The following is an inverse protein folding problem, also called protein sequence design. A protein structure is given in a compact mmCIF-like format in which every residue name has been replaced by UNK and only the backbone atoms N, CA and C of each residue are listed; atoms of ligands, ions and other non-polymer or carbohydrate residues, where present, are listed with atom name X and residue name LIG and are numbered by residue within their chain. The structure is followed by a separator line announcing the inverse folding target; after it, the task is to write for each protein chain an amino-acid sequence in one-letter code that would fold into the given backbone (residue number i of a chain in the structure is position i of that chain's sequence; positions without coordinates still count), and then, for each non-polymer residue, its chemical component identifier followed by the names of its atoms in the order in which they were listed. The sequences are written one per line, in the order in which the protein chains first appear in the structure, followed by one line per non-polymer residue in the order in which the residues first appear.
data_IF_027591515288
#
_entry.id   IF_027591515288
#
_cell.length_a   1.000
_cell.length_b   1.000
_cell.length_c   1.000
_cell.angle_alpha   90.00
_cell.angle_beta   90.00
_cell.angle_gamma   90.00
#
_symmetry.space_group_name_H-M   'P 1'
#
loop_
_entity.id
_entity.type
_entity.pdbx_description
1 polymer ?
#
# COMPACT_ATOMS: atom_id res chain seq x y z
N UNK A 1 18.07 -13.12 24.89
CA UNK A 1 17.98 -12.94 23.69
C UNK A 1 16.32 -13.10 23.33
N UNK A 2 15.90 -11.52 23.04
CA UNK A 2 14.76 -11.03 22.68
C UNK A 2 14.70 -11.48 20.69
N UNK A 3 14.34 -13.01 20.97
CA UNK A 3 14.05 -12.97 19.47
C UNK A 3 13.22 -11.80 18.97
N UNK A 4 13.43 -11.06 18.16
CA UNK A 4 12.68 -10.30 17.39
C UNK A 4 12.07 -11.03 16.17
N UNK A 5 10.91 -11.56 16.38
CA UNK A 5 9.92 -12.03 15.38
C UNK A 5 9.31 -11.10 14.78
N UNK A 6 9.64 -10.78 13.41
CA UNK A 6 9.12 -9.76 12.90
C UNK A 6 9.61 -8.33 13.53
N UNK A 7 9.80 -7.47 12.13
CA UNK A 7 9.94 -5.91 12.73
C UNK A 7 8.41 -5.52 12.09
N UNK A 8 8.22 -4.72 12.95
CA UNK A 8 7.04 -3.59 13.08
C UNK A 8 6.88 -2.57 12.06
N UNK A 9 6.57 -3.40 10.58
CA UNK A 9 6.25 -2.66 9.67
C UNK A 9 5.61 -0.70 9.67
N UNK A 10 5.07 -0.47 10.63
CA UNK A 10 4.60 0.59 10.86
C UNK A 10 5.23 1.69 11.60
N UNK A 11 6.27 0.98 12.68
CA UNK A 11 7.66 1.85 13.04
C UNK A 11 8.44 2.10 11.84
N UNK A 12 8.87 1.13 11.03
CA UNK A 12 9.71 1.55 10.05
C UNK A 12 8.96 2.90 8.80
N UNK A 13 7.65 2.09 8.27
CA UNK A 13 7.35 4.03 8.23
C UNK A 13 6.78 4.82 8.83
N UNK A 14 6.68 4.61 9.87
CA UNK A 14 6.70 6.58 10.38
C UNK A 14 8.06 6.98 11.02
N UNK A 15 9.35 6.03 11.17
CA UNK A 15 10.68 6.38 10.79
C UNK A 15 11.48 7.07 10.04
N UNK A 16 10.68 6.58 8.96
CA UNK A 16 11.13 6.74 7.10
C UNK A 16 10.63 8.29 7.07
N UNK A 17 9.44 8.57 7.71
CA UNK A 17 8.23 9.84 7.06
C UNK A 17 9.15 10.78 8.56
N UNK A 18 9.27 10.41 9.29
CA UNK A 18 10.60 11.45 9.92
C UNK A 18 12.25 11.67 9.45
N UNK A 19 12.22 10.87 9.10
CA UNK A 19 13.66 10.98 8.53
C UNK A 19 13.64 11.99 7.26
N UNK A 20 12.57 11.56 6.10
CA UNK A 20 12.51 12.26 4.84
C UNK A 20 12.01 13.79 5.39
N UNK A 21 11.47 13.82 6.82
CA UNK A 21 10.91 15.30 7.17
C UNK A 21 12.01 16.38 7.42
N UNK A 22 13.14 15.96 8.64
CA UNK A 22 14.19 15.95 8.63
C UNK A 22 15.23 16.48 7.78
N UNK A 23 14.98 15.37 6.71
CA UNK A 23 16.17 15.34 5.03
C UNK A 23 15.81 16.40 4.60
N UNK A 24 14.40 16.88 4.44
CA UNK A 24 13.54 17.30 3.68
C UNK A 24 14.04 19.14 4.48
N UNK A 25 14.07 19.33 5.34
CA UNK A 25 14.33 20.33 6.24
C UNK A 25 16.05 20.63 5.85
N UNK A 26 16.86 20.26 6.21
CA UNK A 26 18.05 20.41 5.98
C UNK A 26 18.70 20.41 4.40
N UNK A 27 17.53 19.63 3.34
CA UNK A 27 18.20 20.27 2.49
C UNK A 27 17.71 21.35 1.39
N UNK A 28 16.53 21.94 2.12
CA UNK A 28 15.23 23.04 1.70
C UNK A 28 14.66 22.42 0.60
N UNK A 29 13.84 21.41 0.47
CA UNK A 29 13.32 20.59 -0.34
C UNK A 29 11.86 20.49 0.43
N UNK A 30 10.97 20.43 -1.07
CA UNK A 30 9.33 20.76 -0.50
C UNK A 30 9.11 19.34 -0.03
N UNK A 31 8.59 18.62 0.63
CA UNK A 31 8.30 17.64 1.30
C UNK A 31 7.49 16.97 0.90
N UNK A 32 6.41 18.22 0.66
CA UNK A 32 5.20 17.11 -0.59
C UNK A 32 5.54 16.40 -1.89
N UNK A 33 6.66 16.62 -2.15
CA UNK A 33 7.16 16.58 -3.35
C UNK A 33 7.80 15.41 -3.28
N UNK A 34 8.21 15.25 -2.25
CA UNK A 34 9.25 14.02 -2.07
C UNK A 34 7.81 12.88 -1.84
N UNK A 35 7.02 13.12 -0.89
CA UNK A 35 6.16 12.21 -0.66
C UNK A 35 5.60 11.77 -1.83
N UNK A 36 4.93 12.85 -3.05
CA UNK A 36 4.41 12.22 -3.91
C UNK A 36 5.41 11.59 -5.09
N UNK A 37 6.67 11.57 -4.95
CA UNK A 37 7.28 10.61 -5.70
C UNK A 37 7.57 9.48 -5.09
N UNK A 38 7.53 9.21 -3.76
CA UNK A 38 7.56 7.69 -3.15
C UNK A 38 6.27 7.35 -3.57
N UNK A 39 5.01 8.06 -3.12
CA UNK A 39 3.53 7.54 -3.92
C UNK A 39 3.44 6.81 -4.88
N UNK A 40 4.15 7.93 -6.06
CA UNK A 40 3.83 7.24 -7.03
C UNK A 40 4.80 5.81 -7.66
N UNK A 41 5.94 5.37 -7.05
CA UNK A 41 6.84 4.39 -7.20
C UNK A 41 5.98 3.29 -6.23
N UNK A 42 5.75 3.46 -4.70
CA UNK A 42 5.22 2.69 -3.64
C UNK A 42 4.69 1.45 -4.01
N UNK A 43 3.61 2.01 -5.18
CA UNK A 43 2.32 0.54 -5.56
C UNK A 43 3.53 -0.51 -6.78
N UNK A 44 4.83 0.16 -7.53
CA UNK A 44 5.45 -0.75 -7.82
C UNK A 44 6.73 -1.45 -7.06
N UNK A 45 6.65 -1.21 -6.25
CA UNK A 45 7.68 -1.26 -5.23
C UNK A 45 6.84 -2.68 -4.34
N UNK A 46 5.14 -2.37 -4.04
CA UNK A 46 4.45 -3.36 -3.41
C UNK A 46 4.17 -4.51 -4.06
N UNK A 47 4.12 -4.01 -5.15
CA UNK A 47 4.27 -5.00 -6.25
C UNK A 47 5.12 -6.21 -6.04
N UNK A 48 6.13 -5.84 -5.67
CA UNK A 48 7.35 -6.43 -6.18
C UNK A 48 7.56 -7.52 -4.94
N UNK A 49 7.34 -6.99 -3.75
CA UNK A 49 7.54 -7.32 -2.46
C UNK A 49 6.56 -8.41 -2.48
N UNK A 50 5.38 -7.94 -3.11
CA UNK A 50 4.26 -9.61 -2.82
C UNK A 50 4.84 -10.06 -3.63
N UNK A 51 5.22 -10.41 -5.21
CA UNK A 51 5.73 -11.30 -5.67
C UNK A 51 7.10 -11.89 -5.13
N UNK A 52 7.49 -11.23 -4.25
CA UNK A 52 8.49 -12.25 -3.24
C UNK A 52 7.79 -12.77 -2.59
N UNK A 53 7.21 -12.41 -1.62
CA UNK A 53 5.71 -13.35 -0.31
C UNK A 53 5.59 -14.57 -0.95
N UNK A 54 4.84 -14.40 -2.39
CA UNK A 54 4.41 -15.70 -3.32
C UNK A 54 5.38 -16.37 -3.17
N UNK A 55 6.72 -16.22 -3.93
CA UNK A 55 7.91 -17.34 -3.82
C UNK A 55 8.29 -17.56 -2.85
N UNK A 56 7.98 -16.79 -1.82
CA UNK A 56 8.80 -17.22 -0.49
C UNK A 56 7.35 -18.20 0.55
N UNK A 57 6.11 -18.24 0.14
CA UNK A 57 5.15 -18.97 0.51
C UNK A 57 4.43 -18.01 1.93
N UNK A 58 5.13 -16.83 1.34
CA UNK A 58 4.29 -15.95 2.77
C UNK A 58 2.96 -15.30 2.93
N UNK A 59 2.79 -15.20 3.49
CA UNK A 59 0.84 -14.39 3.73
C UNK A 59 0.45 -14.79 2.83
N UNK A 60 -0.10 -16.19 3.06
CA UNK A 60 -0.87 -16.74 1.92
C UNK A 60 -2.43 -16.66 2.29
N UNK A 61 -3.26 -16.81 1.48
CA UNK A 61 -4.66 -16.57 1.64
C UNK A 61 -5.11 -18.16 2.35
N UNK A 62 -6.55 -17.72 2.95
CA UNK A 62 -7.52 -18.83 3.43
C UNK A 62 -7.57 -20.29 2.35
N UNK A 63 -8.00 -21.32 2.64
CA UNK A 63 -8.29 -22.35 2.13
C UNK A 63 -9.57 -22.16 1.12
N UNK A 64 -8.98 -22.88 0.14
CA UNK A 64 -10.65 -22.55 -0.88
C UNK A 64 -10.56 -23.98 -1.97
N UNK A 65 -11.58 -23.48 -2.87
CA UNK A 65 -11.42 -24.86 -4.06
C UNK A 65 -11.91 -24.46 -5.16
N UNK A 66 -11.44 -22.85 -5.35
CA UNK A 66 -11.53 -22.51 -6.49
C UNK A 66 -11.00 -22.85 -7.55
N UNK A 67 -10.51 -22.83 -8.85
CA UNK A 67 -10.02 -23.61 -9.61
C UNK A 67 -8.73 -23.21 -10.02
N UNK A 68 -8.41 -21.89 -10.10
CA UNK A 68 -6.33 -21.13 -9.13
C UNK A 68 -6.18 -20.60 -8.16
N UNK A 69 -6.84 -21.87 -7.24
CA UNK A 69 -6.22 -22.21 -5.72
C UNK A 69 -4.39 -22.48 -6.18
N UNK A 70 -3.86 -22.43 -5.19
CA UNK A 70 -2.27 -22.41 -5.38
C UNK A 70 -1.91 -23.47 -3.65
N UNK A 71 -1.42 -24.37 -4.07
CA UNK A 71 -0.65 -25.13 -3.17
C UNK A 71 0.72 -24.32 -2.77
N UNK A 72 0.70 -24.41 -1.89
CA UNK A 72 2.31 -23.89 -0.78
C UNK A 72 2.50 -25.17 -0.48
N UNK A 73 3.22 -25.60 -0.50
CA UNK A 73 3.94 -26.91 -0.15
C UNK A 73 4.42 -26.74 0.89
N UNK A 74 5.29 -26.05 0.44
CA UNK A 74 6.21 -25.19 2.13
C UNK A 74 5.56 -24.80 3.42
N UNK A 75 3.66 -24.82 2.88
CA UNK A 75 3.27 -24.67 4.30
C UNK A 75 2.12 -25.62 4.93
N UNK A 76 1.78 -26.17 3.56
CA UNK A 76 0.53 -27.40 3.60
C UNK A 76 -0.08 -28.15 2.53
N UNK A 77 -0.58 -29.30 2.54
CA UNK A 77 -0.65 -29.17 1.12
C UNK A 77 -2.61 -29.22 0.67
N UNK A 78 -3.25 -27.98 1.02
CA UNK A 78 -4.37 -27.16 1.08
C UNK A 78 -4.56 -26.57 -0.27
N UNK A 79 -5.45 -26.11 -0.92
CA UNK A 79 -5.70 -25.08 -1.96
C UNK A 79 -5.66 -24.19 -1.29
N UNK A 80 -5.16 -22.75 -1.51
CA UNK A 80 -5.56 -21.32 -0.74
C UNK A 80 -5.30 -20.65 -1.76
N UNK A 81 -6.16 -19.66 -1.56
CA UNK A 81 -6.21 -18.37 -2.40
C UNK A 81 -4.70 -17.92 -2.47
N UNK A 82 -4.19 -17.24 -3.58
CA UNK A 82 -2.62 -16.74 -4.08
C UNK A 82 -3.45 -15.34 -3.49
N UNK A 83 -3.46 -14.82 -2.49
CA UNK A 83 -3.70 -13.41 -1.85
C UNK A 83 -2.62 -12.65 -2.44
N UNK A 84 -1.40 -12.95 -2.17
CA UNK A 84 -0.31 -11.96 -2.85
C UNK A 84 -0.20 -12.02 -3.98
N UNK A 85 -0.92 -13.01 -4.99
CA UNK A 85 -0.52 -12.77 -6.56
C UNK A 85 -1.75 -11.47 -6.36
N UNK A 86 -2.54 -11.54 -6.17
CA UNK A 86 -4.23 -10.35 -6.27
C UNK A 86 -3.40 -8.99 -6.01
N UNK A 87 -2.87 -9.13 -4.78
CA UNK A 87 -2.16 -7.62 -4.06
C UNK A 87 -1.09 -7.66 -5.43
N UNK A 88 -0.59 -8.63 -5.83
CA UNK A 88 0.72 -8.19 -6.69
C UNK A 88 -0.01 -7.22 -8.05
N UNK A 89 -0.82 -8.09 -8.39
CA UNK A 89 -2.10 -7.52 -10.09
C UNK A 89 -2.36 -5.97 -9.25
N UNK A 90 -3.13 -6.02 -7.92
CA UNK A 90 -3.83 -4.85 -8.28
C UNK A 90 -2.74 -3.67 -8.49
N UNK A 91 -1.86 -3.84 -7.26
CA UNK A 91 -0.65 -2.90 -7.26
C UNK A 91 0.00 -2.49 -8.57
N UNK A 92 0.36 -3.22 -9.35
CA UNK A 92 0.47 -3.12 -10.81
C UNK A 92 -0.10 -2.60 -12.04
N UNK A 93 -1.21 -1.93 -11.61
CA UNK A 93 -2.28 -1.76 -12.17
C UNK A 93 -2.76 -0.27 -11.43
N UNK A 94 -2.29 -0.24 -9.86
CA UNK A 94 -2.34 1.47 -9.48
C UNK A 94 -1.44 2.19 -10.07
N UNK A 95 -0.38 1.36 -10.18
CA UNK A 95 0.98 2.06 -10.61
C UNK A 95 0.90 2.12 -12.11
N UNK A 96 0.35 1.59 -13.22
CA UNK A 96 0.47 1.78 -14.39
C UNK A 96 -1.43 2.99 -14.97
N UNK A 97 -2.39 3.05 -13.81
CA UNK A 97 -3.29 4.16 -13.83
C UNK A 97 -1.99 5.28 -13.42
N UNK A 98 -1.24 5.34 -12.53
CA UNK A 98 -0.69 6.34 -12.19
C UNK A 98 0.07 6.98 -13.13
N UNK A 99 0.78 6.06 -13.98
CA UNK A 99 1.12 6.28 -15.19
C UNK A 99 0.90 7.41 -15.61
N UNK A 100 -0.16 6.50 -16.41
CA UNK A 100 -1.49 7.12 -17.29
C UNK A 100 -1.55 8.66 -17.02
N UNK A 101 -2.15 8.58 -15.54
CA UNK A 101 -2.55 9.78 -14.99
C UNK A 101 -1.39 11.08 -14.88
N UNK A 102 -0.64 10.80 -14.85
CA UNK A 102 0.77 11.58 -14.83
C UNK A 102 0.79 11.96 -16.65
N UNK A 103 0.65 11.08 -17.20
CA UNK A 103 1.29 11.25 -18.66
C UNK A 103 0.29 12.35 -19.39
N UNK A 104 -1.04 12.10 -18.98
CA UNK A 104 -2.08 12.59 -19.25
C UNK A 104 -2.53 14.33 -18.83
N UNK A 105 -2.17 14.32 -17.58
CA UNK A 105 -2.53 15.17 -16.66
C UNK A 105 -1.39 16.35 -16.13
N UNK A 106 -0.02 16.23 -17.26
CA UNK A 106 1.12 16.78 -17.28
C UNK A 106 1.36 18.15 -16.34
N UNK A 107 0.22 19.01 -16.95
CA UNK A 107 0.38 20.83 -16.71
C UNK A 107 -0.59 20.78 -14.99
N UNK A 108 -1.86 19.69 -14.65
CA UNK A 108 -2.63 19.62 -14.21
C UNK A 108 -2.53 18.75 -12.64
N UNK A 109 -1.70 17.77 -12.88
CA UNK A 109 -1.18 17.29 -11.35
C UNK A 109 0.24 17.32 -11.58
N UNK A 110 0.96 18.17 -11.25
CA UNK A 110 2.42 18.24 -10.63
C UNK A 110 2.11 17.89 -9.24
N UNK A 111 3.68 16.90 -9.59
CA UNK A 111 4.34 16.67 -8.30
C UNK A 111 4.81 17.46 -7.54
N UNK A 112 4.62 17.58 -6.35
CA UNK A 112 4.47 18.55 -4.94
C UNK A 112 3.06 19.41 -4.72
N UNK A 113 1.99 18.34 -5.35
CA UNK A 113 0.88 18.96 -4.86
C UNK A 113 -0.10 17.90 -3.66
N UNK A 114 0.70 16.87 -3.48
CA UNK A 114 -0.05 15.54 -2.42
C UNK A 114 -0.76 14.54 -3.41
N UNK A 115 -1.01 14.94 -4.49
CA UNK A 115 -2.24 14.06 -5.27
C UNK A 115 -1.08 12.21 -5.85
N UNK A 116 -0.10 12.29 -5.92
CA UNK A 116 0.26 10.89 -5.89
C UNK A 116 0.73 10.27 -4.73
N UNK A 117 0.95 10.83 -3.43
CA UNK A 117 0.82 10.48 -1.95
C UNK A 117 -0.52 9.76 -1.57
N UNK A 118 -1.40 10.98 -1.74
CA UNK A 118 -2.90 10.29 -1.68
C UNK A 118 -3.45 9.23 -2.60
N UNK A 119 -3.28 9.55 -3.87
CA UNK A 119 -3.92 8.42 -4.55
C UNK A 119 -3.08 6.94 -4.19
N UNK A 120 -1.85 6.45 -4.08
CA UNK A 120 -1.19 5.91 -3.46
C UNK A 120 -1.93 5.10 -2.02
N UNK A 121 -1.71 5.86 -1.21
CA UNK A 121 -2.95 5.67 0.25
C UNK A 121 -3.94 5.11 0.20
N UNK A 122 -5.20 5.87 -0.79
CA UNK A 122 -6.16 5.65 -1.03
C UNK A 122 -6.75 4.30 -1.61
N UNK A 123 -5.86 4.12 -3.10
CA UNK A 123 -6.08 2.76 -4.05
C UNK A 123 -5.74 1.64 -2.70
N UNK A 124 -4.33 1.76 -2.54
CA UNK A 124 -3.30 0.32 -1.59
C UNK A 124 -4.20 0.10 -0.31
N UNK A 125 -4.67 1.12 0.34
CA UNK A 125 -5.08 0.95 1.42
C UNK A 125 -6.48 0.40 1.55
N UNK A 126 -7.49 1.01 0.27
CA UNK A 126 -8.81 0.59 -0.06
C UNK A 126 -8.32 -1.23 -0.59
N UNK A 127 -7.64 -1.42 -0.96
CA UNK A 127 -7.73 -2.85 -1.75
C UNK A 127 -7.11 -3.75 -0.68
N UNK A 128 -6.23 -3.42 0.35
CA UNK A 128 -5.77 -3.48 1.47
C UNK A 128 -6.76 -4.51 2.48
N UNK A 129 -7.71 -3.41 2.63
CA UNK A 129 -8.88 -3.72 3.72
C UNK A 129 -9.84 -4.77 3.06
N UNK A 130 -10.34 -4.97 2.09
CA UNK A 130 -10.75 -5.91 1.24
C UNK A 130 -9.94 -6.86 1.12
N UNK A 131 -8.88 -7.20 0.87
CA UNK A 131 -7.81 -8.76 0.64
C UNK A 131 -8.04 -9.05 2.45
N UNK A 132 -7.99 -8.40 3.25
CA UNK A 132 -8.12 -8.98 4.25
C UNK A 132 -8.65 -10.02 4.72
N UNK A 133 -9.84 -10.27 4.20
CA UNK A 133 -11.02 -10.97 4.20
C UNK A 133 -10.40 -12.18 3.52
N UNK A 134 -9.82 -12.11 2.73
CA UNK A 134 -9.42 -13.73 2.26
C UNK A 134 -8.00 -14.41 2.47
N UNK A 135 -7.51 -13.20 3.30
CA UNK A 135 -6.42 -13.68 4.04
C UNK A 135 -6.67 -14.84 5.35
N UNK A 136 -5.53 -15.77 5.40
CA UNK A 136 -5.19 -15.99 6.57
C UNK A 136 -5.10 -15.55 7.86
N UNK A 137 -5.64 -15.56 9.21
CA UNK A 137 -5.24 -14.92 10.54
C UNK A 137 -3.70 -15.21 10.49
N UNK A 138 -2.28 -14.19 11.11
CA UNK A 138 -1.61 -14.40 11.12
C UNK A 138 -0.69 -14.14 12.40
N UNK A 139 -2.04 -14.15 13.48
CA UNK A 139 -1.36 -13.58 14.68
C UNK A 139 -2.75 -14.17 15.51
N UNK A 140 -2.60 -14.89 16.63
CA UNK A 140 -3.87 -15.80 17.10
C UNK A 140 -4.52 -14.52 18.14
N UNK A 141 -4.49 -13.77 18.61
CA UNK A 141 -4.99 -12.35 19.05
C UNK A 141 -6.00 -12.00 18.22
N UNK A 142 -5.94 -11.61 16.86
CA UNK A 142 -6.97 -11.41 15.42
C UNK A 142 -7.91 -12.26 15.83
N UNK A 143 -8.11 -13.61 15.68
CA UNK A 143 -8.92 -14.40 15.51
C UNK A 143 -10.60 -14.28 16.81
N UNK A 144 -9.70 -12.86 17.80
CA UNK A 144 -11.54 -12.50 18.64
C UNK A 144 -11.59 -11.51 18.07
N UNK A 145 -11.18 -11.10 16.88
CA UNK A 145 -11.35 -9.44 16.43
C UNK A 145 -12.47 -9.17 15.43
N UNK A 146 -13.40 -8.50 15.19
CA UNK A 146 -14.35 -8.47 14.40
C UNK A 146 -13.91 -7.69 12.82
N UNK A 147 -12.48 -7.14 13.20
CA UNK A 147 -12.16 -6.65 12.29
C UNK A 147 -10.54 -6.73 12.53
N UNK A 148 -9.68 -7.11 11.39
CA UNK A 148 -8.29 -7.57 11.72
C UNK A 148 -7.56 -6.06 11.84
N UNK A 149 -6.24 -6.25 12.02
CA UNK A 149 -5.51 -4.86 12.88
C UNK A 149 -5.01 -4.02 10.98
N UNK A 150 -5.09 -5.18 9.93
CA UNK A 150 -4.64 -4.71 8.94
C UNK A 150 -5.81 -4.12 8.15
N UNK A 151 -6.98 -4.01 8.32
CA UNK A 151 -8.47 -3.44 8.14
C UNK A 151 -8.05 -1.99 9.12
N UNK A 152 -8.45 -1.82 10.20
CA UNK A 152 -8.39 -0.96 11.14
C UNK A 152 -7.12 -0.26 10.84
N UNK A 153 -6.09 -0.44 10.34
CA UNK A 153 -4.86 0.56 10.29
C UNK A 153 -5.08 1.29 8.61
N UNK A 154 -5.96 0.37 7.67
CA UNK A 154 -6.06 0.47 6.83
C UNK A 154 -7.29 2.14 6.42
N UNK A 155 -7.70 2.28 7.27
CA UNK A 155 -8.99 3.28 7.65
C UNK A 155 -8.91 4.78 7.52
N UNK A 156 -7.73 4.47 8.56
CA UNK A 156 -7.64 6.19 8.67
C UNK A 156 -6.52 6.62 7.37
N UNK A 157 -5.39 5.39 7.33
CA UNK A 157 -4.61 5.95 5.66
C UNK A 157 -5.62 5.95 4.35
N UNK A 158 -6.77 4.86 4.30
CA UNK A 158 -7.34 5.91 2.96
C UNK A 158 -8.50 7.25 3.34
N UNK A 159 -8.34 7.53 4.34
CA UNK A 159 -9.40 9.04 4.82
C UNK A 159 -8.28 9.83 4.58
N UNK A 160 -7.24 9.75 5.14
CA UNK A 160 -6.09 10.50 4.33
C UNK A 160 -5.33 10.62 2.81
N UNK A 161 -5.45 9.89 2.54
CA UNK A 161 -5.27 9.63 0.66
C UNK A 161 -6.43 10.15 -0.39
N UNK A 162 -7.28 10.23 0.73
CA UNK A 162 -8.54 10.99 -0.08
C UNK A 162 -8.62 12.66 0.05
N UNK A 163 -8.27 12.88 1.56
CA UNK A 163 -7.90 14.35 2.22
C UNK A 163 -6.96 15.06 0.76
N UNK A 164 -5.92 14.07 0.84
CA UNK A 164 -4.50 14.52 -0.24
C UNK A 164 -5.02 14.98 -1.61
N UNK A 165 -5.83 13.77 -2.01
CA UNK A 165 -6.32 13.95 -3.17
C UNK A 165 -7.38 15.08 -3.24
N UNK A 166 -8.10 15.10 -2.76
CA UNK A 166 -8.95 16.69 -2.52
C UNK A 166 -7.93 17.52 -2.36
N UNK A 167 -7.60 17.97 -1.45
CA UNK A 167 -6.52 19.13 -1.37
C UNK A 167 -5.93 19.55 -2.82
N UNK A 168 -5.45 18.58 -3.14
CA UNK A 168 -4.50 18.88 -4.61
C UNK A 168 -5.75 19.43 -5.81
N UNK A 169 -6.58 18.42 -5.60
CA UNK A 169 -7.90 19.09 -6.68
C UNK A 169 -8.06 20.76 -6.38
N UNK A 170 -8.26 21.20 -5.30
CA UNK A 170 -8.58 22.77 -4.63
C UNK A 170 -7.37 23.10 -5.26
N UNK A 171 -5.81 22.91 -5.03
CA UNK A 171 -4.59 23.80 -5.45
C UNK A 171 -4.93 24.17 -6.75
N UNK A 172 -4.90 22.99 -7.41
CA UNK A 172 -4.85 23.18 -9.02
C UNK A 172 -6.18 23.92 -9.36
N UNK A 173 -7.41 24.11 -8.93
CA UNK A 173 -8.69 24.56 -9.27
C UNK A 173 -8.26 26.05 -9.18
N UNK A 174 -7.55 26.07 -7.93
CA UNK A 174 -7.45 27.71 -7.27
C UNK A 174 -6.14 28.90 -8.23
N UNK A 175 -5.45 27.54 -8.84
CA UNK A 175 -4.37 28.52 -9.76
C UNK A 175 -4.56 28.50 -10.49
N UNK A 176 -5.87 27.91 -11.79
CA UNK A 176 -6.44 28.16 -12.77
C UNK A 176 -7.46 29.19 -12.86
N UNK A 177 -7.39 29.95 -12.19
CA UNK A 177 -8.17 31.37 -11.73
C UNK A 177 -7.25 32.44 -11.70
#
# INVERSE_FOLDING_TARGET
YTGYAGLASHGGVIGLLIALYLYCRQMKMEYLFVLDCIGFVAPFTAMAIRLGNLMNSEIIGKATDVPWAFVFTRVDALPRHPAQLYEAIFYAIVFCLGVLLYKKRKKKTTIGSGFFFGYCLALVFTFRFFIEFIKEVQVDFEQHLTLDMGQILSLPLVAIGFYFMWKAKRKLANKNK
#
